data_IF_459371257524
#
_entry.id   IF_459371257524
#
_cell.length_a   1.000
_cell.length_b   1.000
_cell.length_c   1.000
_cell.angle_alpha   90.00
_cell.angle_beta   90.00
_cell.angle_gamma   90.00
#
_symmetry.space_group_name_H-M   'P 1'
#
loop_
_entity.id
_entity.type
_entity.pdbx_description
1 polymer ?
#
# COMPACT_ATOMS: atom_id res chain seq x y z
N UNK A 1 -6.74 -1.18 14.73
CA UNK A 1 -7.63 -2.69 14.10
C UNK A 1 -8.47 -3.21 13.02
N UNK A 2 -7.72 -3.77 12.19
CA UNK A 2 -8.02 -3.31 10.57
C UNK A 2 -8.53 -4.50 10.40
N UNK A 3 -10.13 -3.99 9.92
CA UNK A 3 -11.01 -5.23 9.48
C UNK A 3 -11.01 -5.79 8.28
N UNK A 4 -11.82 -7.20 8.27
CA UNK A 4 -11.09 -8.07 7.35
C UNK A 4 -11.63 -7.31 5.62
N UNK A 5 -12.60 -6.26 5.77
CA UNK A 5 -13.37 -6.18 4.48
C UNK A 5 -12.43 -4.83 3.93
N UNK A 6 -11.50 -4.04 5.03
CA UNK A 6 -10.89 -3.14 5.13
C UNK A 6 -9.11 -3.35 4.30
N UNK A 7 -8.58 -5.22 4.96
CA UNK A 7 -7.64 -5.88 4.03
C UNK A 7 -7.59 -6.13 2.96
N UNK A 8 -8.87 -6.68 2.59
CA UNK A 8 -9.21 -6.94 1.37
C UNK A 8 -9.52 -6.18 -0.10
N UNK A 9 -9.69 -4.82 0.50
CA UNK A 9 -9.75 -3.97 0.16
C UNK A 9 -8.06 -3.15 -0.41
N UNK A 10 -7.71 -3.22 0.67
CA UNK A 10 -5.88 -2.64 0.04
C UNK A 10 -5.14 -3.45 -0.62
N UNK A 11 -5.64 -5.25 -0.69
CA UNK A 11 -4.84 -6.21 -1.64
C UNK A 11 -5.57 -6.20 -2.77
N UNK A 12 -7.09 -5.49 -2.80
CA UNK A 12 -7.32 -5.25 -4.42
C UNK A 12 -6.74 -3.98 -5.23
N UNK A 13 -6.56 -3.06 -4.06
CA UNK A 13 -5.70 -1.94 -4.87
C UNK A 13 -4.54 -1.78 -4.80
N UNK A 14 -3.95 -2.82 -4.31
CA UNK A 14 -2.46 -3.09 -4.99
C UNK A 14 -3.02 -3.98 -6.26
N UNK A 15 -3.62 -4.47 -6.48
CA UNK A 15 -3.38 -5.65 -7.39
C UNK A 15 -4.45 -4.79 -8.75
N UNK A 16 -5.35 -3.81 -8.59
CA UNK A 16 -5.49 -2.65 -9.39
C UNK A 16 -4.19 -1.90 -9.71
N UNK A 17 -3.22 -1.75 -9.50
CA UNK A 17 -2.39 -0.75 -9.12
C UNK A 17 -0.86 -1.09 -9.47
N UNK A 18 -0.33 -2.44 -9.63
CA UNK A 18 0.44 -3.21 -9.88
C UNK A 18 0.35 -3.67 -11.10
N UNK A 19 1.09 -3.78 -12.53
CA UNK A 19 1.26 -4.11 -13.60
C UNK A 19 2.59 -4.92 -14.00
N UNK A 20 2.70 -6.03 -14.98
CA UNK A 20 3.85 -6.57 -15.45
C UNK A 20 4.24 -5.54 -16.54
N UNK A 21 6.09 -5.07 -16.29
CA UNK A 21 6.58 -4.09 -17.41
C UNK A 21 7.11 -5.02 -18.53
N UNK A 22 7.60 -4.03 -19.77
CA UNK A 22 8.59 -5.12 -20.69
C UNK A 22 9.24 -5.94 -20.23
N UNK A 23 10.05 -6.21 -18.78
CA UNK A 23 10.76 -6.75 -18.65
C UNK A 23 10.32 -7.61 -17.17
N UNK A 24 9.04 -8.09 -17.93
CA UNK A 24 8.35 -9.25 -16.84
C UNK A 24 8.72 -8.83 -15.13
N UNK A 25 8.62 -7.49 -14.66
CA UNK A 25 8.66 -7.18 -13.65
C UNK A 25 7.73 -6.26 -13.04
N UNK A 26 7.25 -6.67 -11.55
CA UNK A 26 6.10 -6.19 -11.40
C UNK A 26 6.01 -5.15 -10.70
N UNK A 27 5.70 -3.49 -11.66
CA UNK A 27 5.38 -2.68 -10.78
C UNK A 27 4.29 -1.93 -10.44
N UNK A 28 4.04 -1.63 -9.15
CA UNK A 28 2.91 -0.80 -8.29
C UNK A 28 3.37 0.55 -8.98
N UNK A 29 2.23 1.48 -9.16
CA UNK A 29 2.05 2.83 -9.64
C UNK A 29 1.56 3.54 -8.39
N UNK A 30 2.18 4.10 -7.78
CA UNK A 30 1.68 4.79 -6.05
C UNK A 30 0.19 5.79 -6.73
N UNK A 31 0.70 6.53 -7.83
CA UNK A 31 -0.41 7.74 -7.90
C UNK A 31 -2.02 6.93 -8.10
N UNK A 32 -1.61 5.60 -8.80
CA UNK A 32 -2.81 4.94 -9.66
C UNK A 32 -3.30 3.56 -7.58
N UNK A 33 -2.48 3.37 -6.85
CA UNK A 33 -2.61 3.16 -5.45
C UNK A 33 -3.22 3.86 -4.74
N UNK A 34 -2.89 5.18 -5.05
CA UNK A 34 -3.76 6.20 -4.19
C UNK A 34 -4.85 6.93 -4.33
N UNK A 35 -5.21 6.65 -5.79
CA UNK A 35 -6.52 6.39 -6.48
C UNK A 35 -7.41 5.22 -5.82
N UNK A 36 -7.11 4.35 -5.74
CA UNK A 36 -7.69 2.94 -5.64
C UNK A 36 -8.10 2.85 -4.06
N UNK A 37 -7.22 3.63 -3.23
CA UNK A 37 -7.21 3.33 -1.93
C UNK A 37 -7.93 4.80 -1.03
N UNK A 38 -8.32 5.68 -2.06
CA UNK A 38 -9.30 6.42 -1.89
C UNK A 38 -10.74 6.10 -2.19
N UNK A 39 -11.22 5.18 -3.30
CA UNK A 39 -12.17 5.35 -3.97
C UNK A 39 -12.75 4.12 -2.63
N UNK A 40 -11.83 3.35 -2.19
CA UNK A 40 -12.46 2.01 -1.08
C UNK A 40 -12.17 2.76 0.39
N UNK A 41 -12.52 4.22 0.21
CA UNK A 41 -11.91 5.19 1.86
C UNK A 41 -11.16 4.49 3.31
N UNK A 42 -9.79 3.73 2.43
CA UNK A 42 -9.41 3.54 3.40
C UNK A 42 -8.15 4.92 3.80
N UNK A 43 -8.63 5.32 5.12
CA UNK A 43 -7.46 6.36 5.31
C UNK A 43 -6.02 5.87 6.00
N UNK A 44 -5.34 6.80 5.87
CA UNK A 44 -3.75 6.77 5.95
C UNK A 44 -3.57 5.66 7.02
N UNK A 45 -4.07 5.95 8.43
CA UNK A 45 -3.88 5.23 9.96
C UNK A 45 -4.33 3.90 9.51
N UNK A 46 -4.81 3.10 8.73
CA UNK A 46 -5.73 2.29 8.23
C UNK A 46 -4.23 1.47 7.60
N UNK A 47 -4.19 2.15 6.27
CA UNK A 47 -3.02 1.86 5.63
C UNK A 47 -1.68 1.64 6.29
N UNK A 48 -1.00 2.35 7.07
CA UNK A 48 -0.49 2.66 7.62
C UNK A 48 -0.10 1.32 8.71
N UNK A 49 -0.83 1.18 9.35
CA UNK A 49 -1.22 -0.12 10.33
C UNK A 49 -1.13 -1.42 9.78
N UNK A 50 -2.12 -1.46 8.46
CA UNK A 50 -1.60 -2.40 7.73
C UNK A 50 0.06 -2.94 7.28
N UNK A 51 0.59 -1.49 6.52
CA UNK A 51 1.82 -2.25 6.19
C UNK A 51 2.79 -2.10 7.18
N UNK A 52 2.91 -1.77 8.41
CA UNK A 52 3.27 -2.16 10.01
C UNK A 52 3.12 -3.45 10.34
N UNK A 53 1.92 -4.24 9.86
CA UNK A 53 1.57 -5.00 9.85
C UNK A 53 2.18 -6.52 9.56
N UNK A 54 2.43 -6.18 8.16
CA UNK A 54 3.23 -7.09 7.07
C UNK A 54 3.94 -6.58 7.37
N UNK A 55 4.68 -5.53 7.80
CA UNK A 55 6.19 -5.50 8.04
C UNK A 55 7.07 -6.27 9.32
N UNK A 56 6.11 -6.79 10.25
CA UNK A 56 6.27 -7.50 11.24
C UNK A 56 7.03 -9.27 10.73
N UNK A 57 6.64 -9.15 9.25
CA UNK A 57 7.13 -10.42 9.00
C UNK A 57 8.56 -10.57 8.52
N UNK A 58 9.13 -11.48 9.18
CA UNK A 58 10.90 -11.24 9.11
C UNK A 58 11.10 -11.75 7.68
N UNK A 59 10.49 -12.27 6.87
CA UNK A 59 11.10 -12.41 5.41
C UNK A 59 11.25 -11.35 5.00
N UNK A 60 10.59 -10.42 5.06
CA UNK A 60 10.00 -8.73 4.29
C UNK A 60 10.37 -7.43 5.32
N UNK A 61 10.98 -7.45 5.58
CA UNK A 61 11.30 -6.16 7.10
C UNK A 61 12.19 -4.96 6.47
N UNK A 62 11.29 -3.90 6.62
CA UNK A 62 12.19 -2.64 6.09
C UNK A 62 12.24 -1.38 7.01
N UNK A 63 13.28 -0.92 7.06
CA UNK A 63 12.90 0.40 8.05
C UNK A 63 11.97 1.14 8.40
N UNK A 64 11.56 1.60 9.16
CA UNK A 64 10.07 2.23 9.69
C UNK A 64 9.77 3.81 8.72
N UNK A 65 11.25 4.04 8.72
CA UNK A 65 11.45 5.40 8.14
C UNK A 65 11.00 5.42 6.60
N UNK A 66 11.71 4.37 5.66
CA UNK A 66 11.15 3.92 4.63
C UNK A 66 9.46 3.55 4.20
N UNK A 67 9.10 2.70 5.05
CA UNK A 67 7.75 2.39 5.15
C UNK A 67 6.72 3.80 5.02
N UNK A 68 7.21 4.68 6.34
CA UNK A 68 6.47 6.19 6.73
C UNK A 68 7.04 6.77 5.47
N UNK A 69 7.80 7.19 4.67
CA UNK A 69 8.23 7.51 3.47
C UNK A 69 7.11 7.45 2.19
N UNK A 70 7.15 6.05 2.18
CA UNK A 70 6.23 5.50 0.97
C UNK A 70 4.72 5.78 1.14
N UNK A 71 4.32 5.63 2.79
CA UNK A 71 2.75 6.03 2.92
C UNK A 71 2.80 7.65 2.78
N UNK A 72 3.47 8.23 3.17
CA UNK A 72 3.27 9.91 2.94
C UNK A 72 3.25 10.35 1.43
N UNK A 73 4.14 9.81 0.69
CA UNK A 73 4.47 9.66 -0.54
C UNK A 73 2.87 9.06 -1.40
N UNK A 74 2.23 8.47 -1.03
CA UNK A 74 1.00 7.48 -1.55
C UNK A 74 0.09 8.73 -1.10
N UNK A 75 0.19 9.44 -0.19
CA UNK A 75 -1.10 10.13 0.47
C UNK A 75 -0.79 12.02 0.78
N UNK A 76 0.43 12.21 0.14
CA UNK A 76 0.73 13.43 -0.20
C UNK A 76 0.31 13.90 -1.42
N UNK A 77 -0.45 15.48 -1.29
CA UNK A 77 -1.26 16.09 -2.46
C UNK A 77 -0.42 16.19 -3.61
N UNK A 78 0.51 16.14 -3.41
CA UNK A 78 1.77 16.54 -5.06
C UNK A 78 1.71 15.00 -5.74
#
# INVERSE_FOLDING_TARGET
MIRNKQRIYIKRAFKNSTFINEDNEEITYLALLRKELKKYNISIYVFREWIYQRNKNPKCQFPKEWLDYTIDAIYSKY
#
